data_IF_013308304924
#
_entry.id   IF_013308304924
#
_cell.length_a   1.000
_cell.length_b   1.000
_cell.length_c   1.000
_cell.angle_alpha   90.00
_cell.angle_beta   90.00
_cell.angle_gamma   90.00
#
_symmetry.space_group_name_H-M   'P 1'
#
loop_
_entity.id
_entity.type
_entity.pdbx_description
1 polymer ?
#
# COMPACT_ATOMS: atom_id res chain seq x y z
N UNK A 1 -9.67 59.77 -24.64
CA UNK A 1 -10.74 59.03 -24.58
C UNK A 1 -10.31 57.88 -25.36
N UNK A 2 -10.15 57.44 -26.71
CA UNK A 2 -9.56 56.13 -27.49
C UNK A 2 -8.51 55.92 -27.52
N UNK A 3 -7.15 56.73 -27.23
CA UNK A 3 -6.40 56.07 -26.79
C UNK A 3 -5.80 55.39 -25.40
N UNK A 4 -6.54 55.96 -24.52
CA UNK A 4 -6.85 55.75 -22.98
C UNK A 4 -7.31 54.60 -23.37
N UNK A 5 -8.60 54.21 -23.87
CA UNK A 5 -9.30 52.53 -23.83
C UNK A 5 -8.17 51.75 -24.16
N UNK A 6 -7.37 52.40 -25.79
CA UNK A 6 -6.37 51.21 -25.86
C UNK A 6 -5.05 51.15 -25.49
N UNK A 7 -5.14 51.97 -24.61
CA UNK A 7 -3.79 51.42 -23.50
C UNK A 7 -4.21 50.60 -22.39
N UNK A 8 -5.56 50.67 -21.82
CA UNK A 8 -6.32 50.14 -20.76
C UNK A 8 -6.01 48.67 -21.10
N UNK A 9 -6.60 48.34 -22.69
CA UNK A 9 -6.77 47.10 -23.30
C UNK A 9 -5.83 46.02 -23.36
N UNK A 10 -4.82 47.13 -24.24
CA UNK A 10 -3.65 46.92 -24.58
C UNK A 10 -2.80 46.01 -22.55
N UNK A 11 -2.68 46.55 -22.24
CA UNK A 11 -2.24 46.83 -20.59
C UNK A 11 -3.03 45.85 -19.72
N UNK A 12 -4.37 45.15 -20.00
CA UNK A 12 -5.36 43.93 -19.30
C UNK A 12 -4.35 42.71 -20.36
N UNK A 13 -3.98 43.05 -22.15
CA UNK A 13 -3.94 41.99 -22.47
C UNK A 13 -2.23 41.25 -21.70
N UNK A 14 -1.41 42.18 -21.90
CA UNK A 14 0.04 41.78 -21.49
C UNK A 14 -0.30 40.97 -20.08
N UNK A 15 -0.85 41.52 -19.43
CA UNK A 15 -0.98 40.97 -17.84
C UNK A 15 -1.18 39.63 -18.01
N UNK A 16 -2.49 39.39 -18.78
CA UNK A 16 -3.28 38.13 -18.94
C UNK A 16 -2.42 37.26 -19.40
N UNK A 17 -1.54 37.52 -20.67
CA UNK A 17 -0.66 36.55 -21.26
C UNK A 17 0.73 36.62 -20.14
N UNK A 18 0.82 37.35 -19.28
CA UNK A 18 2.16 36.93 -18.07
C UNK A 18 1.35 36.04 -17.16
N UNK A 19 -0.03 35.94 -16.66
CA UNK A 19 -0.74 34.88 -16.22
C UNK A 19 -0.81 34.18 -16.47
N UNK A 20 -1.43 33.88 -17.57
CA UNK A 20 -1.82 32.79 -18.70
C UNK A 20 -0.24 31.80 -18.94
N UNK A 21 0.96 32.55 -18.53
CA UNK A 21 2.73 31.98 -18.63
C UNK A 21 2.71 31.92 -17.32
N UNK A 22 2.60 32.04 -16.11
CA UNK A 22 2.79 31.68 -15.25
C UNK A 22 1.24 30.61 -14.64
N UNK A 23 0.20 30.43 -15.30
CA UNK A 23 -0.44 29.20 -15.01
C UNK A 23 -0.02 28.31 -15.54
N UNK A 24 0.50 28.17 -16.54
CA UNK A 24 1.25 27.26 -17.48
C UNK A 24 2.34 26.26 -16.97
N UNK A 25 3.00 27.41 -16.33
CA UNK A 25 4.17 26.96 -15.28
C UNK A 25 3.61 25.93 -14.00
N UNK A 26 2.77 26.73 -13.37
CA UNK A 26 2.30 26.32 -12.37
C UNK A 26 1.38 24.91 -12.56
N UNK A 27 1.30 24.42 -13.59
CA UNK A 27 0.38 23.20 -14.71
C UNK A 27 1.74 21.91 -14.07
N UNK A 28 2.67 22.51 -15.04
CA UNK A 28 3.40 21.61 -15.02
C UNK A 28 4.41 21.18 -13.42
N UNK A 29 4.38 22.07 -12.77
CA UNK A 29 4.73 22.04 -11.49
C UNK A 29 3.78 20.73 -10.86
N UNK A 30 1.95 21.22 -11.12
CA UNK A 30 1.28 20.00 -10.50
C UNK A 30 1.38 18.83 -11.05
N UNK A 31 1.64 18.53 -12.51
CA UNK A 31 1.65 17.31 -13.04
C UNK A 31 2.89 16.57 -13.01
N UNK A 32 4.02 17.04 -11.90
CA UNK A 32 5.31 16.84 -11.48
C UNK A 32 5.09 15.85 -10.03
N UNK A 33 4.25 17.10 -9.41
CA UNK A 33 3.68 16.33 -8.25
C UNK A 33 3.31 15.28 -8.58
N UNK A 34 1.79 15.33 -8.92
CA UNK A 34 1.14 14.19 -9.27
C UNK A 34 1.40 13.19 -9.34
N UNK A 35 2.45 12.90 -10.22
CA UNK A 35 3.29 12.02 -10.86
C UNK A 35 4.34 11.29 -9.40
N UNK A 36 4.97 11.98 -8.80
CA UNK A 36 5.62 12.25 -7.78
C UNK A 36 5.18 11.52 -6.18
N UNK A 37 3.83 11.81 -6.28
CA UNK A 37 2.96 11.30 -5.09
C UNK A 37 2.51 9.77 -5.76
N UNK A 38 2.21 9.43 -7.02
CA UNK A 38 1.70 8.57 -7.82
C UNK A 38 2.74 7.50 -7.13
N UNK A 39 3.65 8.11 -7.85
CA UNK A 39 4.78 6.83 -7.78
C UNK A 39 5.12 6.79 -6.14
N UNK A 40 5.62 7.86 -5.56
CA UNK A 40 6.80 7.60 -4.34
C UNK A 40 5.42 7.17 -3.35
N UNK A 41 4.44 7.59 -3.29
CA UNK A 41 3.30 7.10 -2.38
C UNK A 41 2.15 6.14 -2.65
N UNK A 42 1.13 6.38 -3.57
CA UNK A 42 -0.04 5.70 -3.92
C UNK A 42 0.08 4.78 -4.51
N UNK A 43 1.55 4.20 -5.70
CA UNK A 43 1.73 3.34 -6.08
C UNK A 43 2.48 1.49 -5.06
N UNK A 44 3.45 2.05 -4.09
CA UNK A 44 3.92 1.50 -3.06
C UNK A 44 3.02 1.26 -2.35
N UNK A 45 1.79 1.83 -1.89
CA UNK A 45 0.57 1.35 -0.75
C UNK A 45 -0.50 0.29 -1.45
N UNK A 46 -0.55 0.75 -2.74
CA UNK A 46 -1.46 -0.19 -3.37
C UNK A 46 -0.34 -1.47 -3.61
N UNK A 47 0.95 -1.89 -4.10
CA UNK A 47 2.19 -3.01 -4.01
C UNK A 47 1.28 -3.49 -2.28
N UNK A 48 1.37 -2.77 -1.47
CA UNK A 48 1.61 -3.39 -0.09
C UNK A 48 0.09 -4.17 0.14
N UNK A 49 -0.76 -3.81 -0.23
CA UNK A 49 -1.95 -4.16 -0.28
C UNK A 49 -2.41 -5.15 -1.13
N UNK A 50 -2.05 -5.40 -2.37
CA UNK A 50 -2.64 -6.28 -3.44
C UNK A 50 -1.66 -7.13 -2.98
N UNK A 51 -0.12 -7.17 -2.46
CA UNK A 51 0.69 -8.10 -2.39
C UNK A 51 0.42 -8.93 -1.22
N UNK A 52 1.49 -7.42 -0.19
CA UNK A 52 1.52 -8.59 1.20
C UNK A 52 0.30 -8.83 2.15
N UNK A 53 -0.26 -7.60 1.97
CA UNK A 53 -1.90 -7.76 2.92
C UNK A 53 -2.55 -8.99 2.69
N UNK A 54 -2.94 -8.95 1.17
CA UNK A 54 -3.62 -10.01 0.52
C UNK A 54 -3.08 -11.21 0.91
N UNK A 55 -1.62 -11.88 0.77
CA UNK A 55 -0.97 -13.11 1.43
C UNK A 55 -0.78 -13.34 2.34
N UNK A 56 -1.01 -12.34 3.00
CA UNK A 56 -1.23 -12.42 4.72
C UNK A 56 -2.14 -13.01 4.95
N UNK A 57 -3.42 -12.29 4.46
CA UNK A 57 -5.02 -12.86 4.16
C UNK A 57 -5.23 -14.45 4.02
N UNK A 58 -4.23 -14.42 2.87
CA UNK A 58 -4.74 -16.23 2.43
C UNK A 58 -3.98 -17.21 3.42
N UNK A 59 -2.71 -16.63 3.86
CA UNK A 59 -2.44 -17.85 5.17
C UNK A 59 -3.37 -17.34 6.64
N UNK A 60 -3.97 -16.58 6.99
CA UNK A 60 -4.35 -16.38 8.01
C UNK A 60 -5.83 -17.44 7.42
N UNK A 61 -6.44 -17.42 6.46
CA UNK A 61 -8.01 -17.95 6.41
C UNK A 61 -7.14 -19.41 5.61
N UNK A 62 -6.23 -20.15 5.39
CA UNK A 62 -5.72 -21.48 5.33
C UNK A 62 -5.40 -21.88 6.65
N UNK A 63 -4.96 -21.07 8.03
CA UNK A 63 -4.70 -20.91 9.12
C UNK A 63 -5.71 -21.62 9.96
N UNK A 64 -7.08 -20.36 9.67
CA UNK A 64 -8.23 -20.77 10.16
C UNK A 64 -8.97 -22.00 10.04
N UNK A 65 -8.95 -22.50 8.32
CA UNK A 65 -9.35 -24.06 8.43
C UNK A 65 -8.62 -24.98 8.90
N UNK A 66 -7.00 -25.15 8.89
CA UNK A 66 -6.69 -25.96 9.43
C UNK A 66 -6.93 -26.24 11.09
N UNK A 67 -7.21 -25.27 11.88
CA UNK A 67 -7.50 -25.09 12.70
C UNK A 67 -8.71 -26.10 13.42
N UNK A 68 -9.41 -25.33 12.85
CA UNK A 68 -11.38 -25.83 12.47
C UNK A 68 -10.96 -27.73 12.32
N UNK A 69 -10.56 -28.19 11.20
CA UNK A 69 -10.71 -28.96 11.18
C UNK A 69 -9.57 -30.56 12.02
N UNK A 70 -8.64 -29.32 12.75
CA UNK A 70 -8.14 -30.39 13.82
C UNK A 70 -9.09 -30.29 15.16
N UNK A 71 -9.76 -29.13 15.29
CA UNK A 71 -10.80 -29.01 16.88
C UNK A 71 -12.10 -30.14 16.09
N UNK A 72 -11.78 -30.20 15.00
CA UNK A 72 -12.88 -31.35 14.43
C UNK A 72 -12.36 -33.00 14.88
N UNK A 73 -11.49 -33.37 14.67
CA UNK A 73 -11.03 -34.46 14.44
C UNK A 73 -10.95 -34.57 16.00
N UNK A 74 -10.72 -33.68 17.15
CA UNK A 74 -9.74 -33.59 18.23
C UNK A 74 -10.45 -33.74 19.18
N UNK A 75 -12.58 -33.35 18.83
CA UNK A 75 -13.39 -33.72 19.26
C UNK A 75 -14.00 -35.01 19.30
N UNK A 76 -13.41 -35.81 18.15
CA UNK A 76 -13.86 -37.04 17.65
C UNK A 76 -12.74 -37.84 18.45
N UNK A 77 -11.75 -37.81 18.99
CA UNK A 77 -10.85 -38.65 19.61
C UNK A 77 -10.69 -39.87 20.05
N UNK A 78 -10.54 -41.29 19.57
CA UNK A 78 -10.97 -42.56 19.84
C UNK A 78 -11.67 -43.05 18.76
N UNK A 79 -12.39 -41.99 17.52
CA UNK A 79 -13.37 -42.84 16.36
C UNK A 79 -12.37 -42.34 15.14
N UNK A 80 -11.24 -41.36 14.99
CA UNK A 80 -10.67 -41.53 14.08
C UNK A 80 -9.20 -41.53 14.91
N UNK A 81 -8.16 -41.89 13.17
CA UNK A 81 -7.24 -43.07 13.72
C UNK A 81 -6.27 -41.96 14.12
N UNK A 82 -5.38 -42.09 15.44
CA UNK A 82 -4.28 -41.35 16.24
C UNK A 82 -3.14 -41.12 15.01
N UNK A 83 -3.21 -41.44 14.09
CA UNK A 83 -2.11 -40.85 12.75
C UNK A 83 -3.01 -39.53 12.49
N UNK A 84 -4.63 -39.62 12.00
CA UNK A 84 -4.98 -38.69 10.94
C UNK A 84 -5.03 -37.08 11.86
N UNK A 85 -5.35 -37.37 13.32
CA UNK A 85 -5.21 -37.02 14.46
C UNK A 85 -4.04 -35.77 14.31
N UNK A 86 -3.02 -36.72 14.50
CA UNK A 86 -1.62 -36.19 14.71
C UNK A 86 -0.96 -34.99 13.33
N UNK A 87 -1.99 -35.79 11.83
CA UNK A 87 -1.19 -35.06 10.79
C UNK A 87 -2.28 -33.18 10.48
N UNK A 88 -3.52 -33.77 11.13
CA UNK A 88 -4.17 -32.35 11.27
C UNK A 88 -3.53 -31.27 12.12
N UNK A 89 -2.74 -31.98 13.19
CA UNK A 89 -2.21 -31.27 14.18
C UNK A 89 -0.64 -30.54 13.53
N UNK A 90 0.01 -31.27 12.55
CA UNK A 90 0.95 -31.21 12.01
C UNK A 90 1.00 -29.88 11.05
N UNK A 91 -0.31 -30.20 9.80
CA UNK A 91 -0.54 -29.16 9.20
C UNK A 91 -1.05 -27.85 9.87
N UNK A 92 -1.80 -27.76 10.76
CA UNK A 92 -2.20 -26.31 11.51
C UNK A 92 -0.58 -26.08 12.34
N UNK A 93 -0.25 -26.69 13.03
CA UNK A 93 1.13 -25.89 13.06
C UNK A 93 2.44 -25.56 11.85
N UNK A 94 2.60 -26.07 10.85
CA UNK A 94 3.01 -25.90 9.67
C UNK A 94 2.39 -24.21 8.95
N UNK A 95 0.90 -24.63 9.07
CA UNK A 95 0.00 -23.15 8.52
C UNK A 95 -0.02 -22.15 9.07
N UNK A 96 0.23 -21.90 10.59
CA UNK A 96 0.59 -21.54 12.15
C UNK A 96 1.69 -20.66 11.49
N UNK A 97 2.55 -21.26 11.20
CA UNK A 97 4.59 -20.76 11.26
C UNK A 97 4.60 -19.89 10.04
N UNK A 98 3.65 -20.65 9.08
CA UNK A 98 3.97 -19.86 7.30
C UNK A 98 3.36 -18.43 7.75
N UNK A 99 1.73 -18.06 8.31
CA UNK A 99 1.44 -17.02 9.02
C UNK A 99 2.14 -16.51 9.94
N UNK A 100 2.83 -16.83 11.32
CA UNK A 100 3.67 -15.83 11.38
C UNK A 100 4.83 -15.10 11.16
N UNK A 101 5.30 -16.30 9.95
CA UNK A 101 6.61 -15.82 9.78
C UNK A 101 6.34 -14.33 8.32
N UNK A 102 5.25 -14.57 7.85
CA UNK A 102 4.35 -13.66 6.73
C UNK A 102 4.15 -12.68 7.30
N UNK A 103 3.55 -12.50 8.49
CA UNK A 103 3.11 -11.29 9.09
C UNK A 103 4.78 -10.89 9.80
N UNK A 104 5.56 -11.56 10.06
CA UNK A 104 6.56 -10.95 11.30
C UNK A 104 7.47 -9.93 9.62
N UNK A 105 7.39 -10.54 8.47
CA UNK A 105 8.12 -10.18 7.22
C UNK A 105 7.36 -8.65 7.29
N UNK A 106 6.33 -8.49 6.85
CA UNK A 106 5.60 -7.50 7.63
C UNK A 106 5.96 -6.20 7.84
N UNK A 107 6.03 -6.86 9.36
CA UNK A 107 6.36 -5.97 10.31
C UNK A 107 7.91 -4.91 10.45
N UNK A 108 8.74 -6.18 9.80
CA UNK A 108 9.98 -5.59 9.71
C UNK A 108 10.38 -4.46 8.35
N UNK A 109 9.90 -4.69 7.66
CA UNK A 109 9.55 -4.43 5.85
C UNK A 109 9.05 -2.66 6.28
N UNK A 110 8.05 -2.69 7.20
CA UNK A 110 7.30 -1.13 7.60
C UNK A 110 8.45 -0.55 8.85
N UNK A 111 9.56 -0.85 9.54
CA UNK A 111 10.49 -0.58 10.19
C UNK A 111 11.95 -0.10 9.57
N UNK A 112 12.10 -0.53 7.92
CA UNK A 112 12.90 -0.17 7.14
C UNK A 112 12.53 1.17 6.72
N UNK A 113 11.28 1.18 5.75
CA UNK A 113 10.72 2.28 5.51
C UNK A 113 10.65 3.22 5.99
N UNK A 114 10.16 3.84 7.07
CA UNK A 114 10.26 4.70 8.04
C UNK A 114 11.98 5.27 8.67
N UNK A 115 12.91 4.47 8.30
CA UNK A 115 14.05 4.93 8.50
C UNK A 115 15.09 5.26 6.77
N UNK A 116 14.22 5.63 5.91
CA UNK A 116 14.81 6.38 5.27
C UNK A 116 15.08 7.89 5.70
N UNK A 117 16.50 7.97 5.74
CA UNK A 117 17.00 8.89 6.99
C UNK A 117 16.91 10.17 6.97
N UNK A 118 16.59 10.86 7.65
CA UNK A 118 16.37 12.08 7.90
C UNK A 118 18.10 13.23 7.53
N UNK A 119 18.67 12.20 7.46
CA UNK A 119 20.10 12.56 7.17
C UNK A 119 20.16 12.62 5.39
N UNK A 120 19.17 12.42 4.66
CA UNK A 120 19.54 12.81 3.32
C UNK A 120 18.61 13.94 2.78
N UNK A 121 18.18 14.94 3.68
CA UNK A 121 17.24 16.23 3.54
C UNK A 121 18.20 17.00 4.13
N UNK A 122 18.99 17.21 4.76
CA UNK A 122 20.20 17.98 5.49
C UNK A 122 21.52 18.20 4.74
#
# INVERSE_FOLDING_TARGET
YVTELVISVCGSGGALVDVGESMKRMAEVKDSLDIDVKQNFIDPLQGLCDKDLREIQHHLKKLEGRRLDYDYKKKRQGKIPDEELRQSLEKFHESKEVAETSMYNLLETDVRTDLIPFSLLC
#
